data_IF_627670519237
#
_entry.id   IF_627670519237
#
_cell.length_a   1.000
_cell.length_b   1.000
_cell.length_c   1.000
_cell.angle_alpha   90.00
_cell.angle_beta   90.00
_cell.angle_gamma   90.00
#
_symmetry.space_group_name_H-M   'P 1'
#
loop_
_entity.id
_entity.type
_entity.pdbx_description
1 polymer ?
#
# COMPACT_ATOMS: atom_id res chain seq x y z
N UNK A 1 -2.04 -6.46 51.90
CA UNK A 1 -1.14 -6.75 50.59
C UNK A 1 -1.06 -8.04 49.73
N UNK A 2 -1.60 -9.30 50.50
CA UNK A 2 -1.59 -10.49 49.36
C UNK A 2 -2.20 -10.07 48.27
N UNK A 3 -3.87 -9.93 48.96
CA UNK A 3 -4.75 -9.54 47.70
C UNK A 3 -4.46 -8.88 47.04
N UNK A 4 -3.86 -7.54 46.81
CA UNK A 4 -3.15 -6.41 46.07
C UNK A 4 -2.30 -7.66 44.95
N UNK A 5 -1.25 -8.10 45.49
CA UNK A 5 -0.44 -9.16 44.87
C UNK A 5 -0.73 -9.58 43.90
N UNK A 6 -2.20 -10.71 44.16
CA UNK A 6 -2.82 -11.53 43.18
C UNK A 6 -3.45 -10.92 42.01
N UNK A 7 -4.30 -9.83 42.45
CA UNK A 7 -4.50 -9.01 41.45
C UNK A 7 -4.03 -8.30 40.18
N UNK A 8 -2.73 -8.01 40.81
CA UNK A 8 -1.90 -7.43 39.96
C UNK A 8 -1.17 -8.97 39.09
N UNK A 9 -0.94 -9.82 39.48
CA UNK A 9 -0.60 -10.69 39.12
C UNK A 9 -1.35 -11.62 37.89
N UNK A 10 -2.54 -11.90 38.41
CA UNK A 10 -4.02 -12.26 37.10
C UNK A 10 -4.26 -10.67 36.43
N UNK A 11 -4.49 -10.22 36.76
CA UNK A 11 -4.61 -8.21 35.29
C UNK A 11 -3.04 -8.32 34.81
N UNK A 12 -1.79 -8.71 35.28
CA UNK A 12 -0.93 -8.68 34.41
C UNK A 12 -0.66 -9.71 33.45
N UNK A 13 -1.32 -10.92 33.93
CA UNK A 13 -1.42 -12.07 32.75
C UNK A 13 -2.33 -12.07 31.54
N UNK A 14 -3.73 -11.48 32.32
CA UNK A 14 -4.98 -11.27 31.57
C UNK A 14 -4.46 -10.27 30.40
N UNK A 15 -3.68 -9.16 30.65
CA UNK A 15 -3.43 -7.92 29.75
C UNK A 15 -2.15 -8.91 28.63
N UNK A 16 -1.41 -9.66 29.36
CA UNK A 16 -0.37 -10.19 28.24
C UNK A 16 -1.13 -11.10 27.48
N UNK A 17 -2.18 -11.87 28.12
CA UNK A 17 -3.16 -12.73 27.28
C UNK A 17 -3.68 -12.35 25.87
N UNK A 18 -4.01 -10.92 26.80
CA UNK A 18 -4.74 -9.80 25.63
C UNK A 18 -3.99 -9.19 24.32
N UNK A 19 -2.54 -9.30 24.93
CA UNK A 19 -1.99 -8.62 23.63
C UNK A 19 -1.30 -9.74 22.49
N UNK A 20 -1.21 -10.82 23.34
CA UNK A 20 -0.84 -12.02 22.44
C UNK A 20 -2.31 -12.40 21.46
N UNK A 21 -3.19 -12.52 22.17
CA UNK A 21 -4.18 -12.34 21.51
C UNK A 21 -4.45 -11.72 19.99
N UNK A 22 -4.30 -10.74 20.43
CA UNK A 22 -4.40 -9.60 19.59
C UNK A 22 -3.83 -9.24 18.54
N UNK A 23 -2.12 -9.61 18.51
CA UNK A 23 -0.93 -9.78 17.92
C UNK A 23 -1.20 -10.91 17.23
N UNK A 24 -2.07 -12.37 17.30
CA UNK A 24 -1.79 -13.58 16.87
C UNK A 24 -3.34 -12.89 16.02
N UNK A 25 -3.97 -12.33 16.36
CA UNK A 25 -5.32 -11.60 15.13
C UNK A 25 -5.18 -10.93 14.04
N UNK A 26 -3.96 -9.53 14.89
CA UNK A 26 -3.71 -9.07 13.61
C UNK A 26 -2.55 -9.55 12.76
N UNK A 27 -1.42 -10.40 13.68
CA UNK A 27 -0.86 -11.65 12.11
C UNK A 27 -1.61 -12.20 11.45
N UNK A 28 -3.16 -12.98 11.69
CA UNK A 28 -3.63 -13.80 11.21
C UNK A 28 -4.30 -12.77 9.84
N UNK A 29 -4.74 -11.60 10.39
CA UNK A 29 -5.29 -10.52 9.31
C UNK A 29 -4.38 -10.24 8.05
N UNK A 30 -3.07 -9.58 8.77
CA UNK A 30 -2.15 -9.24 7.54
C UNK A 30 -1.48 -10.80 6.63
N UNK A 31 -1.14 -12.02 7.37
CA UNK A 31 -1.25 -13.04 6.16
C UNK A 31 -2.03 -14.01 5.92
N UNK A 32 -3.00 -14.25 6.26
CA UNK A 32 -4.47 -15.14 5.90
C UNK A 32 -5.70 -14.32 5.16
N UNK A 33 -6.74 -15.03 4.99
CA UNK A 33 -7.60 -14.40 4.79
C UNK A 33 -8.72 -13.79 6.28
N UNK A 34 -8.88 -12.76 6.13
CA UNK A 34 -9.33 -11.88 7.20
C UNK A 34 -10.35 -12.25 7.38
N UNK A 35 -11.08 -12.64 8.75
CA UNK A 35 -12.32 -12.42 9.08
C UNK A 35 -12.96 -12.30 8.71
N UNK A 36 -13.57 -11.09 8.13
CA UNK A 36 -14.30 -10.25 7.68
C UNK A 36 -14.22 -9.77 6.43
N UNK A 37 -14.76 -9.24 4.87
CA UNK A 37 -14.35 -8.33 4.15
C UNK A 37 -14.00 -7.14 4.54
N UNK A 38 -14.85 -6.44 5.42
CA UNK A 38 -13.75 -5.37 6.03
C UNK A 38 -12.59 -5.05 6.11
N UNK A 39 -12.13 -5.92 7.14
CA UNK A 39 -10.84 -6.06 7.37
C UNK A 39 -10.11 -6.57 6.23
N UNK A 40 -10.60 -7.45 5.05
CA UNK A 40 -10.19 -7.61 4.09
C UNK A 40 -9.93 -6.02 3.28
N UNK A 41 -10.85 -5.31 2.88
CA UNK A 41 -10.72 -4.24 2.71
C UNK A 41 -9.54 -3.65 3.13
N UNK A 42 -9.54 -2.87 4.59
CA UNK A 42 -8.04 -2.33 5.41
C UNK A 42 -7.61 -2.63 4.99
N UNK A 43 -6.61 -4.36 5.24
CA UNK A 43 -5.55 -4.37 5.12
C UNK A 43 -5.18 -4.44 4.13
N UNK A 44 -5.83 -4.67 2.55
CA UNK A 44 -5.61 -4.60 1.40
C UNK A 44 -5.02 -3.09 1.21
N UNK A 45 -5.92 -1.95 1.51
CA UNK A 45 -5.48 -0.92 1.32
C UNK A 45 -4.19 -0.32 2.32
N UNK A 46 -3.34 -0.88 3.21
CA UNK A 46 -2.98 -0.63 4.40
C UNK A 46 -1.65 -1.22 3.47
N UNK A 47 -1.36 -2.93 2.86
CA UNK A 47 -0.48 -3.41 1.96
C UNK A 47 -0.11 -2.37 0.57
N UNK A 48 -1.51 -1.76 0.15
CA UNK A 48 -0.68 -0.81 -0.94
C UNK A 48 -0.17 0.06 -0.63
N UNK A 49 -0.84 0.84 0.94
CA UNK A 49 0.45 2.15 1.14
C UNK A 49 1.66 1.98 1.25
N UNK A 50 1.71 0.39 1.91
CA UNK A 50 3.14 -0.18 2.48
C UNK A 50 4.35 0.29 1.19
N UNK A 51 4.13 -0.48 0.14
CA UNK A 51 4.53 -0.47 -1.14
C UNK A 51 4.57 0.97 -1.77
N UNK A 52 3.95 1.94 -1.76
CA UNK A 52 3.76 3.53 -2.27
C UNK A 52 4.05 4.84 -0.96
N UNK A 53 5.56 4.49 -0.39
CA UNK A 53 5.87 5.77 0.21
C UNK A 53 5.23 6.80 -0.34
N UNK A 54 4.95 7.49 -1.92
CA UNK A 54 4.22 8.63 -2.18
C UNK A 54 3.11 8.96 -2.20
N UNK A 55 1.92 7.48 -1.95
CA UNK A 55 0.57 7.02 -1.78
C UNK A 55 1.00 7.87 -0.48
N UNK A 56 1.44 7.31 0.57
CA UNK A 56 1.48 7.42 2.06
C UNK A 56 1.71 9.01 2.41
N UNK A 57 2.55 9.71 1.81
CA UNK A 57 2.76 11.06 2.03
C UNK A 57 1.43 11.94 1.62
N UNK A 58 0.93 11.77 0.19
CA UNK A 58 -0.25 12.27 -0.82
C UNK A 58 -1.57 12.06 0.90
N UNK A 59 -1.83 10.97 1.33
CA UNK A 59 -2.95 10.84 2.07
C UNK A 59 -2.84 11.13 3.41
N UNK A 60 -1.26 11.11 3.27
CA UNK A 60 -0.90 12.07 5.18
C UNK A 60 -1.62 11.14 6.56
N UNK A 61 -1.84 9.65 6.31
CA UNK A 61 -2.24 9.08 7.54
C UNK A 61 -2.03 8.77 8.58
N UNK A 62 0.01 9.02 8.30
CA UNK A 62 1.00 8.53 9.58
C UNK A 62 1.46 10.06 10.29
N UNK A 63 1.17 11.15 9.54
CA UNK A 63 1.62 12.43 10.25
C UNK A 63 1.70 12.84 11.26
N UNK A 64 -0.12 12.63 11.84
CA UNK A 64 -0.75 12.94 12.52
C UNK A 64 -0.52 12.34 13.73
N UNK A 65 0.26 11.11 13.87
CA UNK A 65 0.83 10.16 14.93
C UNK A 65 2.20 10.41 14.99
N UNK A 66 3.32 11.31 13.83
CA UNK A 66 4.37 11.66 13.99
C UNK A 66 5.14 10.49 13.16
N UNK A 67 4.52 9.43 12.54
CA UNK A 67 5.47 8.48 11.63
C UNK A 67 5.64 8.99 10.23
N UNK A 68 6.79 9.73 9.67
CA UNK A 68 7.11 10.01 8.63
C UNK A 68 8.27 9.46 8.01
N UNK A 69 8.31 8.53 8.23
CA UNK A 69 9.59 7.31 7.59
C UNK A 69 9.28 7.11 6.08
N UNK A 70 8.43 7.46 5.72
CA UNK A 70 7.87 7.26 3.93
C UNK A 70 8.33 8.86 3.74
N UNK A 71 8.52 9.87 4.24
CA UNK A 71 8.78 11.16 3.30
C UNK A 71 9.71 11.37 2.70
N UNK A 72 10.90 10.31 3.37
CA UNK A 72 12.62 9.91 2.76
C UNK A 72 12.80 9.39 1.34
N UNK A 73 11.44 8.36 0.81
CA UNK A 73 11.22 7.32 0.00
C UNK A 73 10.56 8.16 -1.20
N UNK A 74 10.85 7.54 -2.29
CA UNK A 74 10.03 7.44 -3.59
C UNK A 74 9.33 6.37 -3.77
N UNK A 75 8.37 6.10 -4.74
CA UNK A 75 7.88 4.71 -4.99
C UNK A 75 8.78 4.11 -6.17
N UNK A 76 8.78 2.93 -6.38
CA UNK A 76 9.40 1.90 -6.99
C UNK A 76 9.08 1.59 -8.10
N UNK A 77 9.63 2.48 -9.33
CA UNK A 77 8.79 1.99 -10.57
C UNK A 77 9.53 1.31 -11.53
N UNK A 78 10.11 -0.03 -10.94
CA UNK A 78 10.71 -0.95 -12.12
C UNK A 78 9.85 -1.79 -12.68
N UNK A 79 10.47 -2.75 -13.28
CA UNK A 79 9.52 -3.44 -13.93
C UNK A 79 9.09 -4.54 -13.16
N UNK A 80 9.91 -4.74 -12.05
CA UNK A 80 10.32 -5.82 -10.90
C UNK A 80 9.03 -5.78 -10.55
N UNK A 81 8.49 -4.14 -9.58
CA UNK A 81 8.09 -3.57 -9.20
C UNK A 81 6.45 -3.81 -9.45
N UNK A 82 6.17 -3.54 -10.91
CA UNK A 82 4.88 -4.26 -11.16
C UNK A 82 4.73 -5.13 -11.56
N UNK A 83 5.80 -6.39 -11.65
CA UNK A 83 5.38 -8.28 -11.19
C UNK A 83 4.35 -8.08 -10.04
N UNK A 84 5.22 -7.64 -8.62
CA UNK A 84 4.99 -7.80 -7.65
C UNK A 84 3.43 -7.30 -7.24
N UNK A 85 3.57 -6.41 -8.10
CA UNK A 85 1.88 -5.34 -7.86
C UNK A 85 0.73 -6.32 -8.35
N UNK A 86 0.79 -7.12 -9.73
CA UNK A 86 0.28 -7.69 -10.54
C UNK A 86 -0.09 -8.97 -9.77
N UNK A 87 0.68 -9.86 -9.37
CA UNK A 87 0.90 -10.84 -8.39
C UNK A 87 0.03 -10.48 -7.04
N UNK A 88 0.08 -9.29 -6.06
CA UNK A 88 -0.33 -8.92 -5.61
C UNK A 88 -1.79 -8.80 -5.29
N UNK A 89 -1.97 -8.36 -6.24
CA UNK A 89 -3.52 -7.73 -7.21
C UNK A 89 -4.21 -9.66 -7.30
N UNK A 90 -3.58 -10.39 -7.66
CA UNK A 90 -4.25 -11.79 -8.00
C UNK A 90 -4.21 -12.45 -7.01
N UNK A 91 -3.52 -12.26 -6.09
CA UNK A 91 -3.99 -12.75 -4.79
C UNK A 91 -5.00 -12.49 -3.95
N UNK A 92 -4.97 -11.18 -3.89
CA UNK A 92 -5.97 -10.35 -3.29
C UNK A 92 -7.96 -10.38 -4.33
N UNK A 93 -7.74 -10.22 -5.23
CA UNK A 93 -8.49 -10.73 -5.81
C UNK A 93 -9.00 -12.55 -5.55
N UNK A 94 -8.12 -13.15 -5.50
CA UNK A 94 -8.87 -14.76 -5.12
C UNK A 94 -9.45 -14.68 -3.90
N UNK A 95 -8.82 -13.97 -2.53
CA UNK A 95 -9.39 -14.22 -1.80
C UNK A 95 -10.57 -13.37 -1.24
N UNK A 96 -10.33 -12.19 -1.80
CA UNK A 96 -11.84 -11.57 -2.28
C UNK A 96 -13.07 -12.57 -2.65
N UNK A 97 -12.91 -13.19 -3.92
CA UNK A 97 -13.97 -14.52 -4.15
C UNK A 97 -13.92 -15.07 -3.52
N UNK A 98 -13.32 -15.65 -2.78
CA UNK A 98 -13.06 -16.68 -1.63
C UNK A 98 -14.64 -16.53 -0.41
N UNK A 99 -15.25 -15.13 0.16
CA UNK A 99 -16.26 -14.91 0.18
C UNK A 99 -17.03 -15.19 0.30
N UNK A 100 -18.42 -15.62 0.73
CA UNK A 100 -19.34 -16.37 0.23
C UNK A 100 -20.51 -15.16 0.49
N UNK A 101 -21.50 -15.13 -0.47
CA UNK A 101 -22.21 -14.24 -1.10
C UNK A 101 -23.16 -14.01 -0.17
N UNK A 102 -23.57 -15.44 0.47
CA UNK A 102 -24.84 -15.83 1.54
C UNK A 102 -24.58 -14.89 2.80
N UNK A 103 -22.99 -14.83 2.94
CA UNK A 103 -22.39 -14.43 4.56
C UNK A 103 -22.18 -12.93 4.58
N UNK A 104 -22.29 -12.27 3.65
CA UNK A 104 -22.60 -10.73 3.46
C UNK A 104 -23.48 -9.75 3.53
N UNK A 105 -23.72 -8.97 4.41
CA UNK A 105 -24.90 -7.90 4.47
C UNK A 105 -25.15 -7.38 2.97
N UNK A 106 -26.00 -6.69 2.44
CA UNK A 106 -26.11 -6.48 1.26
C UNK A 106 -24.82 -5.11 0.82
N UNK A 107 -24.50 -4.13 1.46
CA UNK A 107 -23.77 -3.30 1.89
C UNK A 107 -22.75 -4.10 1.33
N UNK A 108 -22.12 -5.18 2.09
CA UNK A 108 -20.97 -5.65 2.17
C UNK A 108 -20.86 -6.33 0.55
N UNK A 109 -21.59 -6.94 0.08
CA UNK A 109 -21.91 -7.62 -0.87
C UNK A 109 -21.80 -6.82 -2.56
N UNK A 110 -22.02 -5.51 -2.40
CA UNK A 110 -22.16 -4.19 -2.97
C UNK A 110 -20.78 -4.34 -3.39
N UNK A 111 -19.87 -3.65 -1.71
CA UNK A 111 -18.79 -3.55 -2.21
C UNK A 111 -17.83 -4.73 -2.65
N UNK A 112 -18.02 -6.02 -2.41
CA UNK A 112 -17.76 -6.97 -2.93
C UNK A 112 -17.50 -6.89 -4.42
N UNK A 113 -18.75 -6.60 -5.10
CA UNK A 113 -19.01 -6.84 -5.86
C UNK A 113 -18.44 -5.93 -7.18
N UNK A 114 -18.12 -4.16 -6.46
CA UNK A 114 -17.58 -3.44 -7.33
C UNK A 114 -16.12 -3.69 -7.17
N UNK A 115 -15.34 -4.49 -6.10
CA UNK A 115 -14.21 -4.52 -6.10
C UNK A 115 -13.52 -5.65 -6.57
N UNK A 116 -14.50 -6.87 -6.72
CA UNK A 116 -14.52 -7.86 -7.70
C UNK A 116 -13.96 -7.60 -9.10
N UNK A 117 -14.95 -6.53 -9.68
CA UNK A 117 -14.79 -5.88 -11.62
C UNK A 117 -13.50 -4.81 -11.46
N UNK A 118 -13.51 -4.31 -10.40
CA UNK A 118 -11.66 -2.92 -10.22
C UNK A 118 -11.00 -4.45 -10.39
N UNK A 119 -10.65 -5.28 -9.54
CA UNK A 119 -9.56 -6.00 -9.86
C UNK A 119 -9.63 -6.81 -10.92
N UNK A 120 -10.67 -7.60 -11.23
CA UNK A 120 -10.78 -7.95 -12.85
C UNK A 120 -10.00 -7.48 -13.80
N UNK A 121 -10.17 -5.59 -13.58
CA UNK A 121 -10.54 -4.98 -14.87
C UNK A 121 -8.70 -5.19 -14.85
N UNK A 122 -7.83 -5.04 -13.62
CA UNK A 122 -6.62 -4.82 -13.65
C UNK A 122 -5.92 -5.74 -13.96
N UNK A 123 -6.19 -7.53 -13.63
CA UNK A 123 -5.45 -8.43 -13.86
C UNK A 123 -6.14 -8.87 -15.26
N UNK A 124 -7.43 -8.28 -16.12
CA UNK A 124 -7.07 -8.24 -17.61
C UNK A 124 -6.32 -7.34 -18.26
N UNK A 125 -6.11 -6.12 -17.75
CA UNK A 125 -5.77 -5.35 -18.71
C UNK A 125 -3.97 -5.40 -18.26
N UNK A 126 -3.31 -6.68 -17.68
CA UNK A 126 -1.91 -7.40 -17.63
C UNK A 126 -1.50 -7.90 -18.82
N UNK A 127 -2.11 -7.96 -19.71
CA UNK A 127 -2.14 -8.64 -21.13
C UNK A 127 -1.51 -7.14 -22.15
N UNK A 128 -2.00 -5.94 -21.44
CA UNK A 128 -1.95 -4.64 -21.89
C UNK A 128 -1.07 -3.67 -21.09
N UNK A 129 -0.04 -4.35 -20.53
CA UNK A 129 0.33 -3.68 -19.72
C UNK A 129 1.52 -2.65 -19.96
N UNK A 130 2.47 -2.60 -21.08
CA UNK A 130 3.11 -2.24 -21.96
C UNK A 130 2.65 -1.56 -23.41
N UNK A 131 1.37 -1.27 -23.48
CA UNK A 131 0.84 -0.98 -24.70
C UNK A 131 0.27 0.09 -24.24
N UNK A 132 0.75 0.83 -23.35
CA UNK A 132 0.71 2.80 -23.05
C UNK A 132 2.16 3.48 -23.01
N UNK A 133 1.83 4.88 -22.89
CA UNK A 133 2.47 5.41 -22.94
C UNK A 133 2.86 6.32 -21.66
N UNK A 134 3.88 5.83 -20.32
CA UNK A 134 4.05 6.57 -19.12
C UNK A 134 4.54 7.96 -19.30
N UNK A 135 4.99 8.50 -19.99
CA UNK A 135 5.45 9.49 -20.43
C UNK A 135 4.97 10.40 -21.65
N UNK A 136 4.20 11.42 -21.71
CA UNK A 136 3.36 12.28 -22.55
C UNK A 136 3.17 13.51 -22.03
N UNK A 137 2.43 14.28 -23.02
CA UNK A 137 2.60 15.72 -22.52
C UNK A 137 1.35 16.53 -21.62
N UNK A 138 0.58 15.13 -21.02
CA UNK A 138 0.11 15.25 -20.06
C UNK A 138 0.66 14.57 -18.67
N UNK A 139 0.67 13.77 -18.89
CA UNK A 139 1.78 12.92 -17.82
C UNK A 139 2.98 11.98 -17.66
N UNK A 140 3.23 11.48 -16.49
CA UNK A 140 4.40 11.08 -16.31
C UNK A 140 5.58 11.49 -15.42
N UNK A 141 6.71 11.18 -15.22
CA UNK A 141 7.08 11.20 -13.85
C UNK A 141 8.12 12.78 -14.33
N UNK A 142 8.27 13.00 -15.61
CA UNK A 142 8.47 14.09 -15.61
C UNK A 142 8.05 15.33 -15.45
N UNK A 143 6.73 15.48 -14.78
CA UNK A 143 5.99 16.24 -14.21
C UNK A 143 5.38 16.12 -13.20
N UNK A 144 5.00 14.74 -12.85
CA UNK A 144 4.36 14.31 -11.54
C UNK A 144 5.59 14.46 -10.48
N UNK A 145 6.78 14.18 -10.55
CA UNK A 145 7.83 14.10 -9.60
C UNK A 145 7.66 15.54 -9.15
N UNK A 146 8.17 16.62 -9.63
CA UNK A 146 7.80 18.05 -9.55
C UNK A 146 6.69 18.42 -9.02
N UNK A 147 5.54 18.35 -9.39
CA UNK A 147 4.62 18.61 -8.88
C UNK A 147 4.35 17.93 -7.03
N UNK A 148 4.52 16.72 -7.64
CA UNK A 148 4.64 16.08 -6.10
C UNK A 148 5.59 16.57 -4.68
N UNK A 149 6.64 16.55 -5.29
CA UNK A 149 7.72 17.64 -4.46
C UNK A 149 7.44 18.84 -3.60
N UNK A 150 6.27 19.96 -5.20
CA UNK A 150 6.33 21.02 -4.43
C UNK A 150 4.61 20.97 -3.90
N UNK A 151 3.61 20.26 -4.22
CA UNK A 151 2.47 20.56 -3.54
C UNK A 151 1.77 19.22 -2.56
N UNK A 152 3.20 18.23 -2.56
CA UNK A 152 2.70 17.03 -0.94
C UNK A 152 3.71 17.16 -0.10
N UNK A 153 5.21 17.15 -0.80
CA UNK A 153 6.25 17.51 0.47
C UNK A 153 6.04 18.88 1.52
N UNK A 154 5.43 18.70 2.31
CA UNK A 154 5.67 20.10 3.22
C UNK A 154 7.03 19.72 3.75
N UNK A 155 7.70 21.12 4.20
CA UNK A 155 9.12 21.43 4.72
C UNK A 155 8.56 22.47 5.98
N UNK A 156 8.46 21.54 6.79
CA UNK A 156 8.01 22.32 8.26
C UNK A 156 8.78 22.33 9.38
N UNK A 157 9.71 21.53 8.97
CA UNK A 157 11.05 21.35 9.94
C UNK A 157 12.46 20.71 9.15
N UNK A 158 13.49 20.91 10.04
CA UNK A 158 14.79 20.32 9.55
C UNK A 158 15.05 18.89 9.17
N UNK A 159 14.29 17.99 9.88
CA UNK A 159 13.69 16.32 9.30
C UNK A 159 12.90 16.59 7.91
N UNK A 160 12.38 17.51 8.06
CA UNK A 160 11.28 17.48 7.07
C UNK A 160 11.89 17.99 5.79
N UNK A 161 12.68 19.07 5.82
CA UNK A 161 14.06 19.28 4.59
C UNK A 161 15.28 18.37 4.47
N UNK A 162 15.87 17.53 5.22
CA UNK A 162 16.31 16.12 5.24
C UNK A 162 15.78 15.17 3.94
N UNK A 163 14.55 15.08 4.86
CA UNK A 163 13.38 14.31 4.31
C UNK A 163 13.16 14.85 2.51
N UNK A 164 13.34 15.92 1.84
CA UNK A 164 13.23 16.36 0.49
C UNK A 164 14.46 15.92 -0.04
N UNK A 165 15.68 16.40 0.77
CA UNK A 165 16.39 16.45 -0.09
C UNK A 165 17.16 14.97 -0.41
N UNK A 166 16.57 13.99 0.35
CA UNK A 166 16.81 12.57 0.17
C UNK A 166 16.10 12.27 -0.56
N UNK A 167 14.46 12.44 -1.23
CA UNK A 167 14.07 12.28 -2.60
C UNK A 167 14.51 12.81 -4.01
N UNK A 168 15.16 14.09 -3.56
CA UNK A 168 16.02 14.49 -4.43
C UNK A 168 16.96 13.64 -5.25
N UNK A 169 17.92 13.51 -4.23
CA UNK A 169 18.81 11.90 -4.03
C UNK A 169 18.19 10.73 -5.34
N UNK A 170 16.98 10.56 -4.65
CA UNK A 170 16.43 9.08 -5.03
C UNK A 170 16.14 9.34 -6.86
N UNK A 171 15.78 10.71 -6.84
CA UNK A 171 14.69 10.85 -8.32
C UNK A 171 15.61 10.23 -9.65
N UNK A 172 16.96 10.50 -9.59
CA UNK A 172 17.81 9.28 -10.43
C UNK A 172 17.39 8.28 -10.89
N UNK A 173 17.32 7.20 -9.99
CA UNK A 173 16.92 5.97 -9.60
C UNK A 173 15.14 5.78 -10.40
N UNK A 174 14.67 6.70 -9.53
CA UNK A 174 13.04 6.51 -10.40
C UNK A 174 12.87 6.89 -11.76
N UNK A 175 14.00 7.56 -12.12
CA UNK A 175 13.50 8.08 -13.60
C UNK A 175 14.48 6.91 -14.66
N UNK A 176 15.44 6.05 -14.07
CA UNK A 176 16.46 4.81 -14.94
C UNK A 176 15.20 3.47 -14.64
N UNK A 177 14.32 3.45 -13.73
CA UNK A 177 13.21 2.51 -13.66
C UNK A 177 12.15 2.98 -14.95
N UNK A 178 12.28 4.19 -15.06
CA UNK A 178 10.84 4.30 -15.82
C UNK A 178 11.65 4.26 -17.40
N UNK A 179 12.73 4.61 -17.35
CA UNK A 179 13.51 4.37 -18.80
C UNK A 179 13.83 3.31 -19.03
N UNK A 180 14.40 2.10 -18.26
CA UNK A 180 13.95 0.65 -18.18
C UNK A 180 12.46 0.37 -18.69
N UNK A 181 11.32 0.53 -17.98
CA UNK A 181 10.33 0.55 -18.51
C UNK A 181 10.13 0.58 -20.34
N UNK A 182 10.71 1.86 -20.54
CA UNK A 182 10.35 2.91 -21.84
C UNK A 182 10.89 1.78 -23.18
N UNK A 183 12.18 1.48 -22.88
CA UNK A 183 13.56 0.62 -23.34
C UNK A 183 12.67 -0.97 -23.65
N UNK A 184 12.61 -1.37 -22.88
CA UNK A 184 11.05 -2.47 -22.93
C UNK A 184 9.94 -2.26 -23.57
N UNK A 185 9.40 -1.27 -23.69
CA UNK A 185 8.44 -1.07 -24.87
C UNK A 185 9.28 -0.98 -26.00
N UNK A 186 9.81 -0.28 -26.23
CA UNK A 186 10.82 -0.37 -27.60
C UNK A 186 11.34 -1.43 -28.17
N UNK A 187 11.78 -2.70 -27.59
CA UNK A 187 12.10 -3.73 -27.35
C UNK A 187 10.53 -4.47 -27.91
N UNK A 188 9.88 -4.49 -27.36
CA UNK A 188 8.50 -4.89 -27.91
C UNK A 188 7.47 -4.01 -29.12
N UNK A 189 8.29 -3.00 -29.93
CA UNK A 189 7.97 -2.06 -31.07
C UNK A 189 6.80 -1.31 -30.87
N UNK A 190 6.66 -0.66 -29.74
CA UNK A 190 6.03 -0.25 -29.20
C UNK A 190 6.56 1.64 -29.11
#
# INVERSE_FOLDING_TARGET
MKIFKKILKYGGILLAVLIVVGGLFAAHTWYFKPVNINLFFARTMMQMMAESPEMMSTLRVLEPIGIKGHNAKLDDESLAAGDRFLEWMNEAHEVLLSYEDDDLSETDLMSKRIAVFMLGNVLEGEKFRFLSFPVNQLFGVQNGFPSFMESTHQVDSVRDAEDYVSRLNAVGVKFDQVLEGLRHREELGI
#
